data_IF_439774591099
#
_entry.id   IF_439774591099
#
_cell.length_a   1.000
_cell.length_b   1.000
_cell.length_c   1.000
_cell.angle_alpha   90.00
_cell.angle_beta   90.00
_cell.angle_gamma   90.00
#
_symmetry.space_group_name_H-M   'P 1'
#
loop_
_entity.id
_entity.type
_entity.pdbx_description
1 polymer ?
#
# COMPACT_ATOMS: atom_id res chain seq x y z
N UNK A 1 -4.03 33.46 14.25
CA UNK A 1 -4.20 31.66 13.77
C UNK A 1 -3.81 31.81 13.13
N UNK A 2 -3.05 30.04 12.63
CA UNK A 2 -2.20 29.52 11.64
C UNK A 2 -3.06 29.46 10.54
N UNK A 3 -2.59 30.00 9.65
CA UNK A 3 -3.14 30.61 8.22
C UNK A 3 -3.64 28.83 7.45
N UNK A 4 -2.70 28.16 8.04
CA UNK A 4 -3.22 26.60 7.49
C UNK A 4 -3.15 25.60 8.85
N UNK A 5 -5.15 25.37 8.88
CA UNK A 5 -4.89 24.67 9.95
C UNK A 5 -4.93 22.91 9.56
N UNK A 6 -4.52 21.90 10.62
CA UNK A 6 -3.86 20.88 10.03
C UNK A 6 -2.56 20.55 9.24
N UNK A 7 -1.85 21.81 9.19
CA UNK A 7 -0.60 21.67 8.72
C UNK A 7 0.41 21.92 9.78
N UNK A 8 1.63 21.45 9.41
CA UNK A 8 2.65 21.20 10.38
C UNK A 8 4.20 21.25 9.96
N UNK A 9 4.50 22.36 10.46
CA UNK A 9 6.27 22.72 9.43
C UNK A 9 7.30 21.84 9.95
N UNK A 10 8.45 20.82 9.48
CA UNK A 10 9.64 20.34 10.06
C UNK A 10 10.51 21.05 9.06
N UNK A 11 11.33 21.33 9.96
CA UNK A 11 12.62 22.04 8.45
C UNK A 11 12.03 22.66 7.83
N UNK A 12 12.81 22.69 6.30
CA UNK A 12 12.11 23.26 5.45
C UNK A 12 10.57 22.71 4.50
N UNK A 13 10.16 21.56 5.56
CA UNK A 13 8.88 20.92 4.91
C UNK A 13 7.82 20.87 5.43
N UNK A 14 6.37 20.92 5.02
CA UNK A 14 4.99 20.95 5.37
C UNK A 14 4.71 19.51 5.13
N UNK A 15 3.68 19.32 6.50
CA UNK A 15 3.39 17.82 6.45
C UNK A 15 1.67 18.33 7.00
N UNK A 16 0.75 17.63 6.23
CA UNK A 16 -0.34 17.77 6.50
C UNK A 16 -1.10 16.74 7.30
N UNK A 17 -1.54 16.81 8.03
CA UNK A 17 -2.50 15.54 8.84
C UNK A 17 -4.10 15.54 8.80
N UNK A 18 -4.69 14.79 8.81
CA UNK A 18 -6.08 14.32 9.34
C UNK A 18 -6.34 12.93 10.18
N UNK A 19 -7.30 13.93 10.94
CA UNK A 19 -7.84 13.16 12.06
C UNK A 19 -9.34 12.21 11.31
N UNK A 20 -9.17 10.89 11.14
CA UNK A 20 -10.33 10.41 10.81
C UNK A 20 -10.73 8.80 11.62
N UNK A 21 -12.11 8.54 12.00
CA UNK A 21 -12.07 7.56 13.51
C UNK A 21 -11.01 7.07 13.72
N UNK A 22 -10.71 7.64 15.27
CA UNK A 22 -9.61 7.44 15.65
C UNK A 22 -8.00 6.87 14.92
N UNK A 23 -7.84 7.39 13.87
CA UNK A 23 -6.69 7.57 13.19
C UNK A 23 -6.25 8.71 12.63
N UNK A 24 -4.90 8.99 12.40
CA UNK A 24 -4.84 9.71 12.16
C UNK A 24 -3.93 9.67 10.67
N UNK A 25 -4.40 10.30 9.28
CA UNK A 25 -3.14 10.33 8.28
C UNK A 25 -2.76 11.31 8.13
N UNK A 26 -1.00 10.88 7.84
CA UNK A 26 0.10 12.37 7.46
C UNK A 26 0.15 11.76 6.01
N UNK A 27 0.74 13.35 5.35
CA UNK A 27 0.89 13.25 4.15
C UNK A 27 2.50 12.82 4.26
N UNK A 28 2.93 12.82 2.85
CA UNK A 28 4.30 12.75 2.55
C UNK A 28 4.79 15.02 2.40
N UNK A 29 6.15 14.76 3.61
CA UNK A 29 6.37 16.48 3.37
C UNK A 29 6.66 16.93 1.69
N UNK A 30 5.70 18.32 2.16
CA UNK A 30 5.71 19.31 0.92
C UNK A 30 6.79 20.57 1.01
N UNK A 31 7.38 21.06 0.11
CA UNK A 31 7.74 21.99 0.04
C UNK A 31 7.29 23.33 0.36
N UNK A 32 5.69 23.48 0.27
CA UNK A 32 4.67 24.37 0.78
C UNK A 32 3.67 24.39 1.69
N UNK A 33 3.85 25.14 2.52
CA UNK A 33 2.21 24.94 3.37
C UNK A 33 0.76 24.69 2.61
N UNK A 34 1.01 25.51 1.61
CA UNK A 34 -0.39 25.27 0.58
C UNK A 34 -0.85 23.90 -0.11
N UNK A 35 0.56 22.95 -0.49
CA UNK A 35 0.21 22.22 -0.97
C UNK A 35 -0.02 21.07 0.32
N UNK A 36 0.51 21.02 1.25
CA UNK A 36 0.22 20.25 2.72
C UNK A 36 -1.24 20.32 2.79
N UNK A 37 -1.75 21.53 3.19
CA UNK A 37 -2.94 22.12 2.92
C UNK A 37 -4.03 21.51 1.90
N UNK A 38 -4.14 21.18 0.29
CA UNK A 38 -4.72 20.89 -0.33
C UNK A 38 -5.05 18.77 -0.23
N UNK A 39 -3.63 18.70 -0.36
CA UNK A 39 -3.92 17.32 0.93
C UNK A 39 -4.70 16.95 1.21
N UNK A 40 -4.56 17.77 2.75
CA UNK A 40 -5.21 17.54 3.52
C UNK A 40 -7.04 17.74 3.20
N UNK A 41 -6.92 18.71 2.20
CA UNK A 41 -8.39 18.89 1.87
C UNK A 41 -8.80 17.57 1.20
N UNK A 42 -7.89 16.93 0.14
CA UNK A 42 -8.33 15.74 -0.52
C UNK A 42 -8.44 14.47 0.26
N UNK A 43 -7.54 14.37 0.99
CA UNK A 43 -7.77 13.48 1.81
C UNK A 43 -9.01 13.69 2.64
N UNK A 44 -9.59 14.15 3.40
CA UNK A 44 -10.63 14.50 3.94
C UNK A 44 -12.05 14.45 3.45
N UNK A 45 -11.97 14.94 2.01
CA UNK A 45 -13.41 14.36 1.52
C UNK A 45 -13.34 13.14 0.88
N UNK A 46 -11.88 12.44 0.60
CA UNK A 46 -11.92 10.69 -0.13
C UNK A 46 -12.49 10.26 1.34
N UNK A 47 -11.36 10.48 2.71
CA UNK A 47 -12.06 9.45 4.17
C UNK A 47 -14.03 9.55 4.28
N UNK A 48 -14.43 10.91 3.86
CA UNK A 48 -15.59 11.10 4.43
C UNK A 48 -16.60 10.60 3.32
N UNK A 49 -16.28 10.54 1.64
CA UNK A 49 -17.19 9.69 1.06
C UNK A 49 -16.90 8.12 0.92
N UNK A 50 -15.72 7.68 2.22
CA UNK A 50 -15.59 6.33 1.75
C UNK A 50 -14.98 5.78 0.55
N UNK A 51 -14.42 6.84 -0.44
CA UNK A 51 -13.44 6.53 -1.62
C UNK A 51 -11.93 6.56 -1.28
N UNK A 52 -11.34 6.92 -0.07
CA UNK A 52 -9.90 6.79 0.58
C UNK A 52 -9.28 5.32 0.52
N UNK A 53 -8.58 5.14 -0.71
CA UNK A 53 -7.69 3.62 -0.68
C UNK A 53 -6.29 3.96 -0.14
N UNK A 54 -6.11 3.74 1.43
CA UNK A 54 -4.96 3.85 1.95
C UNK A 54 -3.37 3.46 0.49
N UNK A 55 -2.69 3.88 0.47
CA UNK A 55 -1.57 3.19 0.03
C UNK A 55 -0.91 2.20 0.71
N UNK A 56 -1.62 1.37 0.50
CA UNK A 56 -0.60 0.16 0.96
C UNK A 56 0.70 -0.35 0.63
N UNK A 57 1.71 0.23 1.13
CA UNK A 57 2.94 -0.11 0.83
C UNK A 57 3.46 -1.14 0.17
N UNK A 58 2.48 -2.41 0.89
CA UNK A 58 2.71 -3.86 0.89
C UNK A 58 2.86 -4.64 -0.63
N UNK A 59 4.20 -5.30 -0.61
CA UNK A 59 4.58 -5.78 -2.23
C UNK A 59 3.95 -7.11 -1.99
N UNK A 60 4.02 -7.75 -3.08
CA UNK A 60 3.17 -8.65 -3.71
C UNK A 60 3.92 -10.11 -2.78
N UNK A 61 5.20 -9.84 -2.91
CA UNK A 61 6.35 -10.74 -2.39
C UNK A 61 5.48 -10.46 -0.40
N UNK A 62 5.83 -9.83 -0.09
CA UNK A 62 5.23 -9.77 1.39
C UNK A 62 3.57 -10.10 1.62
N UNK A 63 2.80 -10.00 0.57
CA UNK A 63 1.31 -10.46 0.36
C UNK A 63 1.48 -12.25 0.71
N UNK A 64 2.32 -12.38 0.03
CA UNK A 64 2.39 -14.21 -0.32
C UNK A 64 2.75 -14.62 0.87
N UNK A 65 3.97 -14.16 1.55
CA UNK A 65 4.60 -14.56 2.63
C UNK A 65 3.62 -14.80 4.10
N UNK A 66 2.85 -13.73 3.86
CA UNK A 66 1.70 -13.53 5.18
C UNK A 66 0.34 -14.51 4.48
N UNK A 67 0.25 -14.66 3.56
CA UNK A 67 -0.76 -15.34 2.71
C UNK A 67 -0.29 -17.04 3.34
N UNK A 68 0.55 -17.40 3.12
CA UNK A 68 1.18 -18.82 3.39
C UNK A 68 1.60 -18.91 5.06
N UNK A 69 1.74 -17.91 5.99
CA UNK A 69 1.61 -18.12 7.03
C UNK A 69 0.52 -18.15 8.12
N UNK A 70 -0.71 -17.15 7.54
CA UNK A 70 -1.47 -16.87 8.52
C UNK A 70 -2.81 -17.82 7.53
N UNK A 71 -2.72 -18.36 6.26
CA UNK A 71 -3.74 -18.75 5.84
C UNK A 71 -3.63 -19.80 5.56
N UNK A 72 -2.53 -20.11 4.76
CA UNK A 72 -2.15 -21.42 4.01
C UNK A 72 -2.02 -22.86 4.80
N UNK A 73 -0.71 -22.21 5.97
CA UNK A 73 -0.42 -23.02 6.80
C UNK A 73 -1.40 -23.66 7.62
N UNK A 74 -2.68 -23.14 8.21
CA UNK A 74 -3.72 -23.56 9.35
C UNK A 74 -4.73 -24.12 8.38
N UNK A 75 -4.82 -23.70 7.03
CA UNK A 75 -6.07 -24.11 6.75
C UNK A 75 -5.91 -25.06 5.36
N UNK A 76 -5.01 -25.28 4.87
CA UNK A 76 -4.34 -26.80 3.79
C UNK A 76 -3.66 -27.29 4.10
N UNK A 77 -3.61 -28.56 3.41
CA UNK A 77 -3.04 -30.06 3.35
C UNK A 77 -1.50 -29.75 3.46
N UNK A 78 -0.37 -30.06 4.36
CA UNK A 78 1.35 -29.54 4.16
C UNK A 78 1.34 -29.41 2.56
N UNK A 79 1.25 -30.88 2.38
CA UNK A 79 1.37 -31.20 0.63
C UNK A 79 1.19 -30.24 -0.48
N UNK A 80 -0.01 -29.42 -0.07
CA UNK A 80 -0.36 -28.35 -0.71
C UNK A 80 -0.11 -27.16 -0.67
N UNK A 81 0.14 -26.76 0.61
CA UNK A 81 1.11 -25.52 0.94
C UNK A 81 2.63 -25.63 0.19
N UNK A 82 3.56 -26.72 0.56
CA UNK A 82 4.56 -26.84 0.18
C UNK A 82 4.27 -26.59 -1.64
N UNK A 83 3.63 -27.00 -2.39
CA UNK A 83 3.62 -27.23 -3.79
C UNK A 83 3.11 -25.52 -4.03
N UNK A 84 2.26 -25.27 -3.40
CA UNK A 84 2.04 -23.70 -3.98
C UNK A 84 3.04 -22.72 -3.80
N UNK A 85 3.85 -23.09 -2.57
CA UNK A 85 5.11 -22.05 -1.88
C UNK A 85 5.69 -22.40 -3.10
N UNK A 86 6.33 -23.44 -3.53
CA UNK A 86 7.12 -23.96 -4.43
C UNK A 86 6.47 -22.83 -6.12
N UNK A 87 5.55 -23.39 -6.16
CA UNK A 87 5.38 -22.42 -7.58
C UNK A 87 5.30 -21.08 -7.36
N UNK A 88 4.81 -20.25 -6.62
CA UNK A 88 4.78 -18.84 -5.89
C UNK A 88 6.80 -18.61 -5.80
N UNK A 89 7.36 -18.90 -4.85
CA UNK A 89 8.56 -18.82 -5.23
C UNK A 89 9.82 -18.87 -6.14
N UNK A 90 9.26 -19.99 -7.11
CA UNK A 90 9.61 -19.90 -8.30
C UNK A 90 9.41 -19.31 -9.68
N UNK A 91 8.67 -19.05 -9.52
CA UNK A 91 8.02 -18.13 -10.88
C UNK A 91 7.03 -17.07 -10.52
N UNK A 92 6.41 -16.63 -9.68
CA UNK A 92 5.57 -15.61 -9.15
C UNK A 92 6.67 -14.54 -8.38
N UNK A 93 6.98 -14.83 -7.16
CA UNK A 93 7.55 -13.91 -6.49
C UNK A 93 8.91 -13.39 -7.10
N UNK A 94 10.21 -14.01 -7.79
CA UNK A 94 11.18 -13.65 -8.49
C UNK A 94 10.59 -12.00 -9.34
N UNK A 95 9.55 -12.60 -10.51
CA UNK A 95 8.91 -11.82 -11.30
C UNK A 95 8.24 -10.42 -11.12
N UNK A 96 7.10 -11.10 -9.91
CA UNK A 96 6.16 -9.73 -9.37
C UNK A 96 6.55 -9.78 -8.47
N UNK A 97 6.90 -10.16 -7.61
CA UNK A 97 7.30 -10.05 -6.00
C UNK A 97 7.68 -8.40 -5.16
N UNK A 98 7.94 -8.22 -6.17
CA UNK A 98 9.16 -6.53 -5.90
C UNK A 98 7.66 -5.67 -5.91
N UNK A 99 6.72 -6.10 -6.62
CA UNK A 99 5.60 -5.14 -7.07
C UNK A 99 4.59 -4.57 -6.07
N UNK A 100 3.93 -3.66 -6.03
CA UNK A 100 3.34 -3.58 -4.96
C UNK A 100 1.76 -3.83 -5.06
N UNK A 101 1.29 -3.91 -4.04
CA UNK A 101 -0.44 -4.76 -4.70
C UNK A 101 -0.82 -4.22 -5.35
N UNK A 102 -1.55 -2.73 -5.23
CA UNK A 102 -1.84 -1.58 -5.81
C UNK A 102 -1.18 -1.24 -7.14
N UNK A 103 -0.23 -1.36 -7.50
CA UNK A 103 0.51 -1.06 -8.70
C UNK A 103 0.53 -2.40 -9.79
N UNK A 104 -0.02 -4.09 -9.24
CA UNK A 104 0.04 -5.16 -9.97
C UNK A 104 -1.30 -5.02 -10.97
N UNK A 105 -0.76 -4.83 -12.22
CA UNK A 105 -1.25 -4.15 -13.70
C UNK A 105 -2.06 -6.02 -14.53
N UNK A 106 -2.64 -6.17 -15.14
CA UNK A 106 -2.71 -7.31 -16.08
C UNK A 106 -1.63 -7.09 -16.74
N UNK A 107 -1.27 -6.25 -17.67
CA UNK A 107 0.41 -6.41 -18.55
C UNK A 107 1.57 -6.89 -17.57
N UNK A 108 1.13 -7.14 -16.35
CA UNK A 108 2.84 -7.61 -15.32
C UNK A 108 2.37 -9.14 -15.69
N UNK A 109 1.30 -9.88 -15.43
CA UNK A 109 0.92 -11.21 -15.22
C UNK A 109 0.77 -11.91 -17.10
N UNK A 110 0.42 -10.93 -18.39
CA UNK A 110 0.70 -11.51 -19.56
C UNK A 110 2.19 -11.66 -19.54
N UNK A 111 3.13 -10.64 -18.87
CA UNK A 111 4.85 -10.52 -19.16
C UNK A 111 5.05 -12.00 -18.73
N UNK A 112 4.35 -12.28 -17.34
CA UNK A 112 5.10 -13.64 -16.26
C UNK A 112 4.41 -14.72 -17.02
N UNK A 113 3.11 -14.83 -18.26
CA UNK A 113 2.70 -16.32 -18.89
C UNK A 113 3.42 -16.17 -20.17
N UNK A 114 3.99 -15.04 -20.74
CA UNK A 114 4.90 -15.04 -21.78
C UNK A 114 6.37 -15.72 -21.58
N UNK A 115 7.19 -15.76 -20.01
CA UNK A 115 7.47 -15.93 -19.63
C UNK A 115 8.08 -17.28 -19.41
N UNK A 116 6.74 -17.69 -18.74
CA UNK A 116 7.15 -18.99 -18.30
C UNK A 116 6.59 -20.71 -19.77
#
# INVERSE_FOLDING_TARGET
>A
MSKYRGVQKKGHLYYGYVYYKNKVYWSRGFTTAKEASLWRAKIKTELTGNTYVEKVKTTLGEFIDQYLKDYAKPNLRAGTVKNNKSMLELYIVPELGHIKIQELKPLHIQKLQNKL
#
